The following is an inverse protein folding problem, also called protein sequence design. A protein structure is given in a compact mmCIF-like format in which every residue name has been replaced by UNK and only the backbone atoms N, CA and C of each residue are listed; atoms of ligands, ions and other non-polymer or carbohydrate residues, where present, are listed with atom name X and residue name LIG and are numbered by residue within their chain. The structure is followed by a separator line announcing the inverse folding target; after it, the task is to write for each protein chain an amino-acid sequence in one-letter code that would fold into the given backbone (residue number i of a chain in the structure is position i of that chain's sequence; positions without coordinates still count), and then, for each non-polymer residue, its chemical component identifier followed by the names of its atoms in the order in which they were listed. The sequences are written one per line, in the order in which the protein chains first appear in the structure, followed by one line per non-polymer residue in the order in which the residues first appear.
data_IF_600958773935
#
_entry.id   IF_600958773935
#
_cell.length_a   1.000
_cell.length_b   1.000
_cell.length_c   1.000
_cell.angle_alpha   90.00
_cell.angle_beta   90.00
_cell.angle_gamma   90.00
#
_symmetry.space_group_name_H-M   'P 1'
#
loop_
_entity.id
_entity.type
_entity.pdbx_description
1 polymer ?
#
# COMPACT_ATOMS: atom_id res chain seq x y z
N UNK A 1 -4.93 -6.82 4.40
CA UNK A 1 -5.33 -5.92 3.60
C UNK A 1 -4.27 -6.33 2.48
N UNK A 2 -4.65 -5.96 1.46
CA UNK A 2 -3.52 -6.48 0.11
C UNK A 2 -2.63 -5.35 -0.74
N UNK A 3 -1.99 -5.76 -1.37
CA UNK A 3 -0.73 -5.13 -2.35
C UNK A 3 -0.50 -5.66 -2.96
N UNK A 4 -0.83 -5.22 -4.81
CA UNK A 4 -0.65 -5.98 -6.03
C UNK A 4 0.41 -5.42 -6.76
N UNK A 5 1.36 -5.52 -7.61
CA UNK A 5 1.78 -4.67 -8.88
C UNK A 5 1.14 -5.36 -9.90
N UNK A 6 0.92 -4.36 -10.82
CA UNK A 6 0.30 -3.89 -12.06
C UNK A 6 1.09 -4.38 -13.25
N UNK A 7 1.17 -4.92 -14.16
CA UNK A 7 1.49 -4.84 -15.59
C UNK A 7 2.47 -3.54 -15.65
N UNK A 8 1.98 -2.81 -15.35
CA UNK A 8 2.64 -1.20 -16.07
C UNK A 8 3.47 -0.49 -14.71
N UNK A 9 3.62 -1.70 -13.86
CA UNK A 9 4.83 -1.12 -11.82
C UNK A 9 3.97 -0.11 -11.83
N UNK A 10 2.49 -0.28 -10.83
CA UNK A 10 1.87 0.95 -10.36
C UNK A 10 1.45 -0.84 -9.49
N UNK A 11 1.69 0.10 -8.24
CA UNK A 11 0.90 -0.57 -6.75
C UNK A 11 -0.10 -0.05 -6.70
N UNK A 12 -1.13 -1.27 -6.18
CA UNK A 12 -2.61 -0.98 -5.86
C UNK A 12 -2.37 -1.32 -3.99
N UNK A 13 -2.80 -0.78 -3.30
CA UNK A 13 -2.95 -1.07 -1.89
C UNK A 13 -4.37 -1.32 -1.54
N UNK A 14 -5.06 -2.20 -1.27
CA UNK A 14 -6.39 -2.74 -1.19
C UNK A 14 -6.80 -2.92 0.30
N UNK A 15 -7.20 -2.12 0.61
CA UNK A 15 -8.23 -1.94 2.32
C UNK A 15 -9.37 -2.16 2.43
N UNK A 16 -9.69 -3.18 2.67
CA UNK A 16 -11.23 -3.24 3.18
C UNK A 16 -11.75 -2.99 4.22
N UNK A 17 -13.24 -1.82 4.07
CA UNK A 17 -13.56 -0.69 5.04
C UNK A 17 -14.95 -1.07 5.29
N UNK A 18 -15.96 -0.65 6.24
CA UNK A 18 -17.42 -0.63 6.53
C UNK A 18 -17.91 -2.06 6.23
N UNK A 19 -17.30 -3.26 6.19
CA UNK A 19 -17.61 -4.52 5.83
C UNK A 19 -18.09 -5.10 7.57
N UNK A 20 -18.90 -5.84 7.10
CA UNK A 20 -19.04 -6.86 8.75
C UNK A 20 -18.33 -8.13 8.99
N UNK A 21 -17.77 -8.35 7.75
CA UNK A 21 -17.06 -10.04 8.27
C UNK A 21 -15.82 -9.65 8.71
N UNK A 22 -15.49 -10.10 9.94
CA UNK A 22 -14.04 -10.10 10.61
C UNK A 22 -13.21 -10.71 10.02
N UNK A 23 -11.69 -9.79 10.03
CA UNK A 23 -10.59 -9.95 9.44
C UNK A 23 -9.97 -10.37 10.79
N UNK A 24 -9.36 -11.74 10.96
CA UNK A 24 -8.27 -12.26 12.21
C UNK A 24 -9.31 -11.70 13.57
N UNK A 25 -10.40 -12.03 13.57
CA UNK A 25 -11.44 -11.65 14.81
C UNK A 25 -11.58 -10.29 14.59
N UNK A 26 -11.16 -9.09 14.18
CA UNK A 26 -11.15 -7.79 14.45
C UNK A 26 -12.37 -7.06 13.09
N UNK A 27 -12.83 -6.10 13.71
CA UNK A 27 -13.88 -5.42 12.44
C UNK A 27 -12.96 -4.95 11.74
N UNK A 28 -13.84 -4.50 10.72
CA UNK A 28 -12.86 -4.10 9.46
C UNK A 28 -12.78 -2.19 10.24
N UNK A 29 -12.10 -1.96 9.14
CA UNK A 29 -11.88 -0.22 9.64
C UNK A 29 -12.83 0.10 9.25
N UNK A 30 -13.30 1.51 10.05
CA UNK A 30 -14.33 2.86 9.53
C UNK A 30 -13.75 3.66 8.53
N UNK A 31 -14.49 4.25 7.67
CA UNK A 31 -13.91 5.42 6.74
C UNK A 31 -13.23 6.18 7.88
N UNK A 32 -13.46 6.87 8.82
CA UNK A 32 -12.98 7.66 9.69
C UNK A 32 -11.48 7.07 10.07
N UNK A 33 -11.20 5.65 10.01
CA UNK A 33 -9.59 5.66 10.50
C UNK A 33 -8.98 5.51 9.17
N UNK A 34 -9.36 5.36 8.35
CA UNK A 34 -8.34 4.94 7.04
C UNK A 34 -8.17 6.57 6.83
N UNK A 35 -9.29 7.50 6.76
CA UNK A 35 -9.27 8.71 6.59
C UNK A 35 -8.02 9.74 7.01
N UNK A 36 -7.17 9.71 7.90
CA UNK A 36 -5.95 10.15 8.17
C UNK A 36 -4.86 9.22 7.21
N UNK A 37 -5.01 8.38 6.84
CA UNK A 37 -4.02 7.75 5.86
C UNK A 37 -3.66 8.14 4.63
N UNK A 38 -5.31 8.43 4.36
CA UNK A 38 -5.50 8.96 2.80
C UNK A 38 -4.64 10.40 2.77
N UNK A 39 -5.18 11.28 3.96
CA UNK A 39 -4.63 12.67 3.61
C UNK A 39 -3.60 12.39 3.66
N UNK A 40 -2.79 11.83 5.18
CA UNK A 40 -0.99 12.10 4.76
C UNK A 40 -0.52 11.41 4.28
N UNK A 41 -0.90 10.54 3.57
CA UNK A 41 -0.42 9.89 2.38
C UNK A 41 -0.17 10.59 1.05
N UNK A 42 -1.37 11.40 0.91
CA UNK A 42 -1.33 12.66 0.14
C UNK A 42 -0.80 13.94 0.08
N UNK A 43 -0.97 14.35 1.48
CA UNK A 43 0.68 15.63 2.12
C UNK A 43 1.28 14.82 1.52
N UNK A 44 1.55 14.31 2.40
CA UNK A 44 3.65 13.61 1.45
C UNK A 44 3.72 13.23 0.14
N UNK A 45 3.22 12.98 -0.88
CA UNK A 45 3.06 12.68 -1.98
C UNK A 45 3.27 14.18 -2.86
N UNK A 46 2.66 15.14 -2.42
CA UNK A 46 3.02 16.73 -3.24
C UNK A 46 3.85 17.16 -2.46
N UNK A 47 4.56 16.97 -1.54
CA UNK A 47 5.90 17.67 -1.14
C UNK A 47 7.23 17.71 -2.40
N UNK A 48 6.74 16.49 -3.22
CA UNK A 48 7.81 16.46 -4.74
C UNK A 48 7.40 17.36 -5.74
N UNK A 49 6.13 18.83 -4.93
CA UNK A 49 5.75 19.57 -6.07
C UNK A 49 6.11 20.96 -5.34
N UNK A 50 6.28 20.41 -4.04
CA UNK A 50 6.83 22.07 -3.59
C UNK A 50 8.13 22.76 -3.71
N UNK A 51 7.80 24.10 -3.86
CA UNK A 51 9.58 24.79 -3.82
C UNK A 51 9.91 25.03 -2.81
N UNK A 52 9.43 25.12 -1.70
CA UNK A 52 10.51 25.51 -0.69
C UNK A 52 10.66 24.38 0.69
N UNK A 53 9.90 23.24 0.52
CA UNK A 53 9.92 22.01 0.78
C UNK A 53 9.70 20.67 0.38
N UNK A 54 10.74 20.94 -0.52
CA UNK A 54 10.57 20.35 -1.57
C UNK A 54 11.23 18.51 -0.89
N UNK A 55 10.71 16.95 -1.41
CA UNK A 55 10.74 15.57 -1.28
C UNK A 55 10.71 15.19 -2.14
N UNK A 56 11.29 14.00 -2.78
CA UNK A 56 10.87 13.33 -3.60
C UNK A 56 10.87 11.26 -2.67
N UNK A 57 11.27 11.35 -1.43
CA UNK A 57 11.66 10.46 -0.54
C UNK A 57 10.11 9.98 -0.24
N UNK A 58 8.94 10.37 -0.16
CA UNK A 58 7.84 9.96 -0.22
C UNK A 58 7.05 9.06 -1.14
N UNK A 59 6.57 7.91 -0.85
CA UNK A 59 5.87 6.97 -2.31
C UNK A 59 4.63 7.89 -2.79
N UNK A 60 4.87 8.21 -3.85
CA UNK A 60 3.89 8.59 -4.82
C UNK A 60 2.27 8.17 -5.09
N UNK A 61 1.16 9.01 -4.70
CA UNK A 61 0.26 8.84 -4.53
C UNK A 61 -0.19 9.10 -5.55
N UNK A 62 -0.70 8.11 -7.03
CA UNK A 62 -1.43 8.42 -8.02
C UNK A 62 -3.04 8.63 -7.87
N UNK A 63 -3.78 8.16 -7.24
CA UNK A 63 -5.15 8.21 -6.96
C UNK A 63 -5.04 7.70 -5.83
N UNK A 64 -6.50 8.17 -5.15
CA UNK A 64 -7.17 7.34 -3.99
C UNK A 64 -8.99 6.90 -4.48
N UNK A 65 -9.08 5.64 -4.55
CA UNK A 65 -10.25 5.47 -4.83
C UNK A 65 -11.49 4.35 -3.80
N UNK A 66 -12.39 4.82 -3.77
CA UNK A 66 -13.03 3.93 -2.82
C UNK A 66 -14.21 3.20 -4.16
N UNK A 67 -14.15 1.85 -3.69
CA UNK A 67 -14.49 1.04 -5.10
C UNK A 67 -15.48 0.03 -4.22
N UNK A 68 -16.70 -0.45 -4.81
CA UNK A 68 -17.81 -1.44 -3.78
C UNK A 68 -17.75 -2.64 -4.54
N UNK A 69 -17.74 -4.27 -4.15
CA UNK A 69 -17.57 -5.15 -5.53
C UNK A 69 -16.86 -6.17 -4.35
N UNK A 70 -16.93 -7.78 -4.93
CA UNK A 70 -16.42 -9.03 -4.97
C UNK A 70 -14.95 -8.60 -5.42
N UNK A 71 -14.07 -9.31 -5.39
CA UNK A 71 -12.68 -9.16 -5.47
C UNK A 71 -12.54 -10.13 -6.68
N UNK A 72 -11.66 -9.32 -7.69
CA UNK A 72 -11.84 -9.78 -9.07
C UNK A 72 -10.99 -10.93 -9.09
N UNK A 73 -11.73 -11.65 -9.74
CA UNK A 73 -10.87 -13.11 -9.83
C UNK A 73 -9.14 -13.37 -10.28
N UNK A 74 -9.35 -12.59 -10.83
CA UNK A 74 -7.57 -12.58 -11.10
C UNK A 74 -6.69 -12.27 -10.05
N UNK A 75 -7.45 -10.86 -9.28
CA UNK A 75 -6.40 -10.78 -8.17
C UNK A 75 -6.43 -11.76 -6.93
N UNK A 76 -7.91 -12.53 -7.06
CA UNK A 76 -7.47 -13.96 -6.59
C UNK A 76 -6.37 -14.89 -6.39
N UNK A 77 -6.13 -15.33 -7.61
CA UNK A 77 -5.75 -15.93 -8.18
C UNK A 77 -4.07 -15.58 -8.11
N UNK A 78 -3.56 -14.37 -7.90
CA UNK A 78 -2.41 -14.01 -7.55
C UNK A 78 -2.68 -13.96 -6.40
N UNK A 79 -3.23 -13.83 -5.09
CA UNK A 79 -3.03 -13.73 -3.95
C UNK A 79 -2.59 -15.51 -3.72
N UNK A 80 -3.45 -16.85 -4.19
CA UNK A 80 -3.72 -17.80 -3.96
C UNK A 80 -2.05 -18.39 -4.40
N UNK A 81 -1.47 -17.82 -5.64
CA UNK A 81 -0.41 -18.10 -6.36
C UNK A 81 0.77 -17.50 -4.94
N UNK A 82 0.76 -16.26 -4.70
CA UNK A 82 1.31 -15.73 -3.01
C UNK A 82 1.61 -16.49 -2.25
N UNK A 83 0.29 -16.78 -1.73
CA UNK A 83 -0.12 -17.71 -0.95
C UNK A 83 0.69 -19.08 -1.00
N UNK A 84 0.96 -19.74 -1.68
CA UNK A 84 1.74 -20.61 -1.89
C UNK A 84 3.30 -20.77 -2.31
N UNK A 85 3.89 -19.65 -2.48
CA UNK A 85 5.27 -19.66 -2.69
C UNK A 85 5.93 -18.81 -2.00
N UNK A 86 5.31 -17.89 -0.75
CA UNK A 86 5.94 -17.35 0.08
C UNK A 86 4.55 -17.57 1.39
N UNK A 87 4.01 -18.03 1.26
CA UNK A 87 2.45 -17.25 2.54
C UNK A 87 2.32 -16.38 2.83
N UNK A 88 1.26 -16.21 3.02
CA UNK A 88 -0.27 -15.14 3.45
C UNK A 88 -0.34 -15.57 5.32
N UNK A 89 -0.07 -14.02 5.56
CA UNK A 89 -0.12 -13.76 7.11
C UNK A 89 -1.81 -13.09 7.09
N UNK A 90 -2.52 -12.94 6.00
CA UNK A 90 -3.82 -12.24 5.84
C UNK A 90 -4.84 -13.38 4.96
N UNK A 91 -5.87 -13.24 5.77
CA UNK A 91 -6.93 -14.26 5.29
C UNK A 91 -6.97 -14.05 3.96
N UNK A 92 -7.89 -15.08 3.15
CA UNK A 92 -8.07 -15.61 1.62
C UNK A 92 -9.05 -14.22 0.94
N UNK A 93 -8.91 -13.39 0.55
CA UNK A 93 -9.62 -12.29 -0.16
C UNK A 93 -11.19 -13.30 -0.34
N UNK A 94 -11.50 -14.31 -0.55
CA UNK A 94 -12.79 -14.61 -0.74
C UNK A 94 -13.65 -14.83 0.26
N UNK A 95 -13.46 -14.39 1.17
CA UNK A 95 -14.02 -14.26 2.52
C UNK A 95 -15.28 -12.85 1.89
N UNK A 96 -14.64 -12.20 0.77
CA UNK A 96 -15.65 -10.84 1.00
C UNK A 96 -16.96 -11.15 -0.11
N UNK A 97 -17.87 -11.24 -0.03
CA UNK A 97 -19.07 -10.65 -0.13
C UNK A 97 -18.83 -9.29 -1.94
N UNK A 98 -20.25 -9.21 -2.85
CA UNK A 98 -20.34 -8.50 -3.51
C UNK A 98 -20.68 -6.98 -2.93
N UNK A 99 -20.88 -7.17 -1.93
CA UNK A 99 -21.48 -5.75 -1.25
C UNK A 99 -20.17 -5.34 -0.70
N UNK A 100 -19.11 -5.53 -0.29
CA UNK A 100 -17.79 -5.18 0.50
C UNK A 100 -17.22 -3.76 -0.42
N UNK A 101 -17.22 -2.98 0.79
CA UNK A 101 -16.82 -1.54 0.13
C UNK A 101 -14.99 -1.77 0.30
N UNK A 102 -13.70 -1.27 -0.44
CA UNK A 102 -12.18 -1.03 0.12
C UNK A 102 -11.93 0.82 -0.72
N UNK A 103 -11.32 1.20 0.33
CA UNK A 103 -10.45 2.24 -0.41
C UNK A 103 -9.05 1.36 -1.27
N UNK A 104 -8.99 1.56 -2.09
CA UNK A 104 -7.50 1.30 -2.79
C UNK A 104 -7.05 2.54 -3.08
N UNK A 105 -5.73 2.84 -3.11
CA UNK A 105 -4.76 3.31 -3.21
C UNK A 105 -3.80 3.09 -4.29
N UNK A 106 -3.79 3.81 -5.72
CA UNK A 106 -2.83 3.34 -6.86
C UNK A 106 -1.48 4.39 -6.14
N UNK A 107 -0.93 3.62 -6.41
CA UNK A 107 0.50 4.54 -5.88
C UNK A 107 1.72 3.51 -6.58
N UNK A 108 2.99 4.60 -7.15
CA UNK A 108 4.34 4.50 -7.46
C UNK A 108 4.95 3.17 -6.85
N UNK A 109 5.48 1.91 -7.64
CA UNK A 109 6.01 1.34 -7.64
C UNK A 109 7.75 1.88 -6.75
N UNK A 110 8.06 1.80 -6.01
CA UNK A 110 9.33 2.31 -4.97
C UNK A 110 10.38 1.12 -4.73
N UNK A 111 9.82 0.35 -5.38
CA UNK A 111 11.18 -1.00 -5.21
C UNK A 111 10.62 -2.01 -4.35
N UNK A 112 11.77 -2.77 -3.35
CA UNK A 112 11.74 -3.42 -2.20
C UNK A 112 11.76 -2.96 -1.09
N UNK A 113 11.06 -3.50 0.39
CA UNK A 113 11.57 -2.93 1.35
C UNK A 113 12.81 -3.06 1.82
N UNK A 114 13.32 -2.38 2.91
CA UNK A 114 15.05 -2.77 3.49
C UNK A 114 15.10 -3.87 4.08
N UNK A 115 13.85 -4.59 4.64
CA UNK A 115 14.35 -6.11 5.42
C UNK A 115 14.92 -6.63 4.42
N UNK A 116 14.07 -6.72 3.40
CA UNK A 116 14.95 -7.83 1.81
C UNK A 116 15.79 -6.95 1.13
N UNK A 117 16.50 -5.89 1.30
CA UNK A 117 17.48 -5.32 0.47
C UNK A 117 18.66 -5.85 1.15
N UNK A 118 19.79 -6.06 -0.23
CA UNK A 118 21.08 -6.55 0.42
C UNK A 118 22.04 -5.36 0.33
N UNK A 119 22.41 -5.19 1.08
CA UNK A 119 23.92 -4.28 0.61
C UNK A 119 25.39 -4.46 -0.04
N UNK A 120 25.29 -4.09 -0.58
CA UNK A 120 26.86 -4.21 -1.33
C UNK A 120 27.88 -3.79 -0.30
N UNK A 121 27.66 -2.23 0.34
CA UNK A 121 28.82 -2.10 0.66
C UNK A 121 28.30 -0.33 2.41
N UNK A 122 28.75 -0.15 2.55
CA UNK A 122 28.42 0.47 3.81
C UNK A 122 28.10 1.89 3.61
N UNK A 123 28.62 1.95 1.93
CA UNK A 123 27.98 3.67 1.52
C UNK A 123 26.02 3.79 1.13
N UNK A 124 26.06 2.68 0.69
CA UNK A 124 24.61 2.05 0.49
C UNK A 124 23.69 2.31 1.82
N UNK A 125 24.37 2.14 2.82
CA UNK A 125 23.41 2.36 4.39
C UNK A 125 24.01 3.99 4.70
N UNK A 126 24.50 4.70 4.83
CA UNK A 126 25.17 5.71 4.69
C UNK A 126 23.45 6.39 4.02
N UNK A 127 24.21 6.25 2.65
CA UNK A 127 23.17 6.94 1.71
C UNK A 127 21.61 7.05 2.02
N UNK A 128 20.70 5.85 2.52
CA UNK A 128 19.74 5.40 2.84
C UNK A 128 19.26 6.47 4.10
N UNK A 129 20.45 6.81 5.13
CA UNK A 129 20.05 7.23 6.25
C UNK A 129 20.13 9.10 6.24
N UNK A 130 20.99 9.44 4.90
CA UNK A 130 20.99 10.58 4.53
C UNK A 130 19.56 10.96 4.00
N UNK A 131 18.95 10.19 2.70
CA UNK A 131 17.71 10.23 2.04
C UNK A 131 16.50 10.06 3.17
N UNK A 132 17.00 9.74 4.70
CA UNK A 132 15.99 9.66 5.66
C UNK A 132 15.83 10.53 6.28
N UNK A 133 16.78 11.41 6.62
CA UNK A 133 16.87 12.35 7.07
C UNK A 133 16.65 14.01 6.46
N UNK A 134 16.91 13.67 5.10
CA UNK A 134 16.29 14.87 4.45
C UNK A 134 14.76 14.98 4.03
N UNK A 135 14.02 13.83 4.51
CA UNK A 135 12.55 14.14 4.37
C UNK A 135 12.28 15.00 5.57
N UNK A 136 12.84 15.32 6.30
CA UNK A 136 12.46 16.48 7.39
C UNK A 136 13.15 18.59 7.60
N UNK A 137 13.57 17.77 6.30
CA UNK A 137 13.84 19.28 6.04
C UNK A 137 12.93 20.21 4.77
#
# INVERSE_FOLDING_TARGET
GEVFVTENQTVLKVIPVEGSVEIAGEAQKKFEEVLPEIVISQCLSKLREHKEHYCKGFVEVSAVKCVRGSYPTYMKTLWDEYDQEIGSENENPNIFGDEQTYIVFELENAGKDLECFTFLNSFQSVSIFIQFLNKKK
#
